data_IF_529098031884
#
_entry.id   IF_529098031884
#
_cell.length_a   1.000
_cell.length_b   1.000
_cell.length_c   1.000
_cell.angle_alpha   90.00
_cell.angle_beta   90.00
_cell.angle_gamma   90.00
#
_symmetry.space_group_name_H-M   'P 1'
#
loop_
_entity.id
_entity.type
_entity.pdbx_description
1 polymer ?
#
# COMPACT_ATOMS: atom_id res chain seq x y z
N UNK A 1 10.79 -0.51 -4.19
CA UNK A 1 9.86 -1.10 -5.37
C UNK A 1 9.70 -2.48 -5.15
N UNK A 2 11.22 -3.10 -4.64
CA UNK A 2 10.51 -4.71 -4.06
C UNK A 2 10.06 -5.54 -3.26
N UNK A 3 9.41 -4.73 -2.56
CA UNK A 3 8.58 -4.84 -1.44
C UNK A 3 7.24 -5.70 -1.58
N UNK A 4 6.64 -4.45 -2.92
CA UNK A 4 4.94 -5.15 -3.26
C UNK A 4 4.67 -6.05 -4.47
N UNK A 5 6.07 -6.34 -5.41
CA UNK A 5 6.14 -7.58 -6.16
C UNK A 5 5.67 -9.12 -5.26
N UNK A 6 6.41 -8.97 -4.05
CA UNK A 6 5.91 -10.33 -3.66
C UNK A 6 5.06 -10.74 -3.15
N UNK A 7 3.86 -9.79 -2.82
CA UNK A 7 2.62 -9.95 -2.14
C UNK A 7 1.75 -10.34 -3.74
N UNK A 8 1.65 -9.39 -4.25
CA UNK A 8 1.14 -9.54 -6.12
C UNK A 8 1.37 -11.74 -6.44
N UNK A 9 3.19 -11.41 -6.27
CA UNK A 9 3.32 -12.48 -6.99
C UNK A 9 2.89 -13.79 -6.32
N UNK A 10 2.61 -13.88 -4.78
CA UNK A 10 2.27 -14.69 -3.81
C UNK A 10 0.26 -15.04 -4.11
N UNK A 11 -0.03 -13.89 -4.19
CA UNK A 11 -1.53 -14.47 -4.54
C UNK A 11 -2.03 -14.94 -6.11
N UNK A 12 -1.06 -13.85 -6.99
CA UNK A 12 -0.99 -14.97 -8.30
C UNK A 12 -0.90 -16.05 -8.43
N UNK A 13 0.47 -16.25 -7.66
CA UNK A 13 0.65 -17.88 -7.50
C UNK A 13 -0.04 -18.85 -7.12
N UNK A 14 -0.64 -18.44 -5.68
CA UNK A 14 -1.56 -19.49 -5.10
C UNK A 14 -3.31 -19.26 -5.68
N UNK A 15 -3.48 -18.43 -6.42
CA UNK A 15 -4.93 -18.45 -6.97
C UNK A 15 -5.05 -19.45 -7.80
N UNK A 16 -3.39 -19.03 -9.21
CA UNK A 16 -3.10 -19.99 -10.10
C UNK A 16 -3.08 -21.48 -9.62
N UNK A 17 -2.61 -22.16 -8.38
CA UNK A 17 -2.36 -23.49 -8.43
C UNK A 17 -4.14 -23.81 -7.49
N UNK A 18 -4.80 -23.32 -7.08
CA UNK A 18 -5.58 -23.55 -6.38
C UNK A 18 -6.81 -23.47 -7.24
N UNK A 19 -7.09 -22.68 -8.57
CA UNK A 19 -7.46 -23.08 -9.54
C UNK A 19 -7.39 -24.05 -10.59
N UNK A 20 -6.24 -24.48 -10.90
CA UNK A 20 -5.76 -25.75 -11.33
C UNK A 20 -5.86 -26.78 -10.36
N UNK A 21 -6.02 -26.82 -9.47
CA UNK A 21 -6.26 -28.02 -8.56
C UNK A 21 -7.78 -28.36 -8.33
N UNK A 22 -8.94 -27.06 -8.63
CA UNK A 22 -10.33 -26.48 -8.84
C UNK A 22 -10.72 -27.55 -9.93
N UNK A 23 -10.22 -27.27 -11.13
CA UNK A 23 -9.94 -28.05 -12.80
C UNK A 23 -9.63 -29.19 -12.36
N UNK A 24 -8.81 -29.74 -12.03
CA UNK A 24 -8.36 -31.07 -12.12
C UNK A 24 -9.15 -32.04 -11.49
N UNK A 25 -9.73 -31.69 -10.26
CA UNK A 25 -10.83 -32.05 -9.81
C UNK A 25 -12.09 -32.46 -10.06
N UNK A 26 -12.51 -30.84 -10.71
CA UNK A 26 -14.13 -31.30 -11.84
C UNK A 26 -13.66 -32.02 -12.92
N UNK A 27 -12.46 -32.15 -13.55
CA UNK A 27 -11.75 -33.21 -14.13
C UNK A 27 -12.00 -34.81 -14.15
N UNK A 28 -10.95 -35.03 -12.97
CA UNK A 28 -10.93 -36.06 -12.52
C UNK A 28 -11.78 -36.91 -11.36
N UNK A 29 -12.88 -36.29 -11.36
CA UNK A 29 -14.02 -36.71 -10.70
C UNK A 29 -14.80 -37.53 -11.91
N UNK A 30 -14.74 -38.54 -12.50
CA UNK A 30 -15.54 -39.18 -13.24
C UNK A 30 -17.21 -39.42 -13.03
N UNK A 31 -17.85 -38.50 -13.22
CA UNK A 31 -19.23 -38.13 -13.37
C UNK A 31 -19.28 -38.84 -14.84
N UNK A 32 -20.14 -39.61 -14.60
CA UNK A 32 -21.03 -40.23 -16.00
C UNK A 32 -21.43 -38.98 -17.07
N UNK A 33 -21.16 -39.04 -18.16
CA UNK A 33 -21.28 -38.02 -19.31
C UNK A 33 -22.44 -37.30 -18.73
N UNK A 34 -23.55 -37.51 -18.21
CA UNK A 34 -24.54 -36.63 -17.77
C UNK A 34 -24.48 -35.91 -16.26
N UNK A 35 -23.40 -36.14 -15.90
CA UNK A 35 -23.10 -35.00 -14.22
C UNK A 35 -22.11 -34.13 -14.79
N UNK A 36 -21.20 -33.92 -16.00
CA UNK A 36 -19.99 -33.06 -16.30
C UNK A 36 -20.20 -31.68 -16.49
N UNK A 37 -21.68 -31.06 -16.66
CA UNK A 37 -21.53 -29.92 -16.66
C UNK A 37 -21.63 -29.55 -15.73
N UNK A 38 -22.86 -30.20 -14.63
CA UNK A 38 -22.90 -29.80 -13.53
C UNK A 38 -21.28 -29.70 -12.07
N UNK A 39 -20.63 -30.53 -12.89
CA UNK A 39 -18.95 -30.06 -11.92
C UNK A 39 -18.11 -29.14 -12.40
N UNK A 40 -18.42 -28.94 -14.24
CA UNK A 40 -17.70 -27.73 -14.56
C UNK A 40 -18.33 -26.84 -13.90
N UNK A 41 -19.57 -26.47 -13.94
CA UNK A 41 -20.42 -25.36 -13.44
C UNK A 41 -19.66 -24.82 -11.78
N UNK A 42 -19.94 -25.96 -10.93
CA UNK A 42 -19.37 -25.92 -9.46
C UNK A 42 -17.66 -25.23 -9.56
N UNK A 43 -17.05 -26.07 -10.55
CA UNK A 43 -15.64 -25.55 -10.05
C UNK A 43 -15.40 -23.98 -10.75
N UNK A 44 -16.36 -23.83 -11.73
CA UNK A 44 -15.80 -22.15 -12.09
C UNK A 44 -16.70 -21.39 -11.06
N UNK A 45 -17.74 -21.19 -10.49
CA UNK A 45 -18.17 -20.23 -9.49
C UNK A 45 -17.29 -20.96 -8.17
N UNK A 46 -16.85 -21.65 -7.95
CA UNK A 46 -15.22 -22.01 -6.84
C UNK A 46 -14.24 -20.87 -7.43
N UNK A 47 -13.86 -21.40 -8.52
CA UNK A 47 -12.41 -20.23 -9.16
C UNK A 47 -13.01 -19.06 -9.10
N UNK A 48 -13.99 -18.46 -9.58
CA UNK A 48 -15.09 -16.93 -9.52
C UNK A 48 -14.44 -16.28 -7.80
N UNK A 49 -15.30 -17.39 -7.15
CA UNK A 49 -15.59 -16.73 -5.44
C UNK A 49 -14.46 -16.71 -5.32
N UNK A 50 -13.47 -17.46 -5.34
CA UNK A 50 -11.84 -17.60 -4.77
C UNK A 50 -11.20 -16.48 -4.85
N UNK A 51 -11.13 -16.42 -6.53
CA UNK A 51 -10.42 -14.71 -7.43
C UNK A 51 -11.27 -13.17 -6.80
N UNK A 52 -12.26 -13.37 -7.00
CA UNK A 52 -13.15 -12.15 -5.95
C UNK A 52 -13.17 -11.93 -4.74
N UNK A 53 -13.17 -12.70 -4.10
CA UNK A 53 -12.56 -13.29 -2.47
C UNK A 53 -10.75 -12.74 -2.40
N UNK A 54 -9.94 -12.99 -2.75
CA UNK A 54 -8.74 -12.81 -3.06
C UNK A 54 -8.67 -11.11 -3.51
N UNK A 55 -9.24 -10.55 -4.57
CA UNK A 55 -8.98 -9.48 -5.46
C UNK A 55 -9.28 -8.82 -3.88
N UNK A 56 -10.68 -8.85 -3.61
CA UNK A 56 -11.17 -7.97 -2.73
C UNK A 56 -10.52 -7.52 -1.03
N UNK A 57 -10.37 -8.99 -0.94
CA UNK A 57 -9.04 -8.65 0.27
C UNK A 57 -7.34 -7.99 -0.15
N UNK A 58 -7.24 -8.44 -1.01
CA UNK A 58 -6.07 -6.91 -1.29
C UNK A 58 -6.24 -5.90 -1.80
N UNK A 59 -7.37 -5.55 -1.71
CA UNK A 59 -7.90 -4.39 -2.39
C UNK A 59 -8.21 -3.52 -0.68
N UNK A 60 -8.70 -4.50 -0.26
CA UNK A 60 -8.81 -3.61 1.48
C UNK A 60 -7.62 -3.99 2.25
N UNK A 61 -6.52 -4.48 2.26
CA UNK A 61 -4.98 -4.24 2.47
C UNK A 61 -4.99 -3.39 1.80
N UNK A 62 -4.63 -2.97 0.77
CA UNK A 62 -4.40 -1.74 0.13
C UNK A 62 -4.44 -0.71 0.50
N UNK A 63 -6.18 -0.22 1.15
CA UNK A 63 -6.99 0.51 1.55
C UNK A 63 -6.36 0.82 2.95
N UNK A 64 -6.14 -0.10 3.52
CA UNK A 64 -6.19 -0.10 5.49
C UNK A 64 -3.95 0.19 5.04
N UNK A 65 -3.19 -0.30 3.97
CA UNK A 65 -1.71 -0.04 3.92
C UNK A 65 -1.74 1.81 3.80
N UNK A 66 -2.42 2.10 3.15
CA UNK A 66 -2.67 3.81 2.47
C UNK A 66 -2.78 4.27 3.95
N UNK A 67 -3.92 4.18 4.54
CA UNK A 67 -4.44 4.72 5.91
C UNK A 67 -3.38 4.33 6.97
N UNK A 68 -2.37 3.26 6.96
CA UNK A 68 -1.57 3.32 7.87
C UNK A 68 -0.29 4.08 7.69
N UNK A 69 -0.16 4.48 6.41
CA UNK A 69 1.11 4.89 5.94
C UNK A 69 0.43 7.11 5.98
N UNK A 70 -0.98 6.94 6.15
CA UNK A 70 -0.81 8.49 6.24
C UNK A 70 -1.06 8.99 7.79
N UNK A 71 -1.92 7.84 8.66
CA UNK A 71 -2.29 7.90 10.15
C UNK A 71 -1.28 7.58 11.04
N UNK A 72 -1.07 6.31 10.73
CA UNK A 72 -0.31 6.03 11.87
C UNK A 72 1.54 5.83 11.56
N UNK A 73 1.68 5.75 10.01
CA UNK A 73 3.41 5.60 9.92
C UNK A 73 3.31 6.92 9.12
N UNK A 74 3.35 8.07 9.31
CA UNK A 74 3.87 9.21 8.54
C UNK A 74 5.09 8.83 7.28
N UNK A 75 6.01 8.91 8.46
CA UNK A 75 7.07 8.71 7.99
C UNK A 75 7.49 7.12 6.82
N UNK A 76 6.72 6.73 6.57
CA UNK A 76 6.84 5.40 5.65
C UNK A 76 6.26 5.87 4.50
N UNK A 77 5.63 7.06 4.44
CA UNK A 77 5.83 7.77 3.24
C UNK A 77 6.98 7.42 2.44
N UNK A 78 7.70 7.95 3.07
CA UNK A 78 9.10 8.75 2.23
C UNK A 78 10.01 7.70 1.93
N UNK A 79 10.34 6.53 2.50
CA UNK A 79 11.67 5.60 2.10
C UNK A 79 11.44 5.17 0.60
N UNK A 80 10.42 5.60 -0.03
CA UNK A 80 10.95 5.59 -2.02
C UNK A 80 10.39 6.79 -2.51
N UNK A 81 10.94 7.80 -2.31
CA UNK A 81 10.86 9.32 -2.46
C UNK A 81 12.78 9.62 -2.68
N UNK A 82 13.65 8.96 -2.78
CA UNK A 82 14.90 9.64 -2.90
C UNK A 82 15.39 10.71 -3.56
N UNK A 83 14.68 10.77 -4.50
CA UNK A 83 14.84 12.27 -5.52
C UNK A 83 13.73 13.92 -5.30
N UNK A 84 12.51 13.16 -4.64
CA UNK A 84 11.54 13.97 -4.86
C UNK A 84 11.87 15.17 -3.44
N UNK A 85 12.55 16.19 -3.40
CA UNK A 85 13.19 16.97 -2.89
C UNK A 85 12.83 18.34 -3.13
N UNK A 86 12.40 19.85 -2.37
CA UNK A 86 12.38 20.74 -2.61
C UNK A 86 13.01 21.05 -3.74
N UNK A 87 13.14 21.88 -4.94
CA UNK A 87 14.07 22.53 -5.52
C UNK A 87 15.04 23.81 -4.72
N UNK A 88 16.10 23.43 -5.26
CA UNK A 88 16.68 24.10 -3.99
C UNK A 88 17.52 25.98 -5.05
N UNK A 89 17.97 26.98 -4.30
CA UNK A 89 17.75 27.86 -4.91
C UNK A 89 19.53 28.00 -5.74
N UNK A 90 19.83 27.83 -6.67
CA UNK A 90 21.35 28.08 -7.40
C UNK A 90 21.46 28.88 -8.61
N UNK A 91 21.90 30.04 -8.05
CA UNK A 91 22.38 31.17 -8.98
C UNK A 91 23.68 30.94 -9.73
N UNK A 92 23.77 30.88 -10.71
CA UNK A 92 25.21 30.37 -11.81
C UNK A 92 25.51 32.15 -11.88
N UNK A 93 27.13 31.93 -12.17
CA UNK A 93 27.69 33.33 -12.31
C UNK A 93 27.74 33.09 -14.03
N UNK A 94 27.32 34.37 -14.87
CA UNK A 94 27.40 33.99 -15.87
C UNK A 94 29.23 33.69 -16.84
N UNK A 95 29.51 33.73 -16.46
CA UNK A 95 30.94 32.94 -16.56
C UNK A 95 31.83 32.28 -16.75
N UNK A 96 31.15 31.12 -16.08
CA UNK A 96 31.86 30.06 -15.04
C UNK A 96 30.70 29.00 -14.62
N UNK A 97 29.54 29.07 -14.66
CA UNK A 97 28.26 27.88 -14.09
C UNK A 97 28.67 27.64 -12.79
N UNK A 98 29.97 28.35 -12.00
CA UNK A 98 29.90 28.34 -10.66
C UNK A 98 28.78 28.94 -9.87
N UNK A 99 28.09 28.15 -8.74
CA UNK A 99 26.64 29.03 -7.58
C UNK A 99 27.91 30.10 -7.14
N UNK A 100 26.82 31.22 -7.63
CA UNK A 100 27.42 32.48 -6.98
C UNK A 100 26.47 32.85 -6.00
N UNK A 101 27.05 33.36 -3.94
CA UNK A 101 25.87 33.44 -2.80
C UNK A 101 25.14 34.81 -3.28
N UNK A 102 23.85 35.41 -3.43
CA UNK A 102 23.49 36.06 -2.97
C UNK A 102 23.96 36.78 -1.65
N UNK A 103 24.56 37.86 -1.99
CA UNK A 103 25.01 38.93 -0.67
C UNK A 103 24.22 40.05 -0.71
N UNK A 104 23.35 40.57 0.15
CA UNK A 104 22.38 41.13 0.39
C UNK A 104 23.00 42.21 1.68
N UNK A 105 24.12 41.82 2.42
CA UNK A 105 24.42 42.28 3.24
C UNK A 105 25.54 43.34 2.86
N UNK A 106 26.28 43.10 1.93
CA UNK A 106 27.66 43.52 1.44
C UNK A 106 27.59 44.69 0.25
N UNK A 107 26.17 44.90 0.09
CA UNK A 107 25.84 46.10 -0.80
C UNK A 107 24.92 46.88 -0.31
N UNK A 108 26.15 47.97 0.35
CA UNK A 108 24.37 49.65 0.68
C UNK A 108 23.58 49.44 -0.04
N UNK A 109 23.20 49.18 -1.67
CA UNK A 109 22.51 49.59 -2.29
C UNK A 109 21.88 47.86 -2.60
N UNK A 110 20.67 47.89 -1.84
CA UNK A 110 19.43 46.84 -2.21
C UNK A 110 19.16 46.40 -3.54
N UNK A 111 20.36 45.96 -4.52
CA UNK A 111 20.33 46.21 -6.08
C UNK A 111 20.07 44.77 -6.51
N UNK A 112 19.59 43.47 -6.21
CA UNK A 112 19.40 42.68 -7.19
C UNK A 112 19.71 42.80 -8.64
N UNK A 113 20.98 42.35 -9.03
CA UNK A 113 21.01 41.90 -10.67
C UNK A 113 19.79 41.30 -11.29
N UNK A 114 19.21 41.87 -12.67
CA UNK A 114 18.69 40.90 -13.14
C UNK A 114 18.75 39.27 -13.39
N UNK A 115 19.15 39.18 -13.35
CA UNK A 115 19.81 37.71 -13.33
C UNK A 115 19.42 36.80 -12.07
N UNK A 116 19.73 37.55 -11.40
CA UNK A 116 19.70 37.14 -9.62
C UNK A 116 17.96 37.31 -9.80
N UNK A 117 17.37 38.09 -9.69
CA UNK A 117 15.92 38.01 -9.73
C UNK A 117 15.16 37.48 -10.60
N UNK A 118 15.56 37.04 -12.13
CA UNK A 118 14.84 36.35 -12.41
C UNK A 118 14.80 34.77 -12.23
N UNK A 119 16.60 34.12 -11.36
CA UNK A 119 16.37 33.15 -11.33
C UNK A 119 15.84 33.21 -9.86
N UNK A 120 15.71 33.65 -8.87
CA UNK A 120 14.80 33.78 -7.72
C UNK A 120 13.45 33.45 -8.47
N UNK A 121 12.47 34.40 -9.38
CA UNK A 121 11.44 34.18 -10.15
C UNK A 121 11.45 32.75 -10.48
N UNK A 122 12.19 31.92 -11.07
CA UNK A 122 11.75 30.74 -11.72
C UNK A 122 11.71 29.50 -10.74
N UNK A 123 13.17 30.04 -9.30
CA UNK A 123 12.94 29.28 -8.34
C UNK A 123 11.70 29.12 -7.49
N UNK A 124 11.06 30.19 -7.43
CA UNK A 124 9.99 30.18 -7.01
C UNK A 124 8.53 29.75 -7.76
N UNK A 125 8.84 29.72 -8.72
CA UNK A 125 7.88 28.93 -9.97
C UNK A 125 7.93 27.75 -9.77
N UNK A 126 9.48 27.30 -9.55
CA UNK A 126 9.77 26.29 -9.71
C UNK A 126 9.39 24.88 -8.59
N UNK A 127 9.39 25.95 -6.81
CA UNK A 127 9.08 25.35 -5.46
C UNK A 127 7.20 25.34 -5.50
N UNK A 128 6.91 26.44 -5.97
CA UNK A 128 5.57 26.27 -6.36
C UNK A 128 4.68 25.40 -6.65
N UNK A 129 5.24 24.81 -7.94
CA UNK A 129 4.61 23.42 -9.21
C UNK A 129 5.09 22.10 -8.38
N UNK A 130 6.49 22.39 -7.20
CA UNK A 130 6.91 21.49 -6.60
C UNK A 130 6.05 20.77 -5.53
N UNK A 131 5.44 21.94 -5.08
CA UNK A 131 4.71 22.06 -3.70
C UNK A 131 2.96 21.58 -4.10
N UNK A 132 2.94 22.19 -5.15
CA UNK A 132 1.41 21.41 -5.49
C UNK A 132 1.51 20.05 -6.39
N UNK A 133 2.63 19.99 -6.53
CA UNK A 133 2.54 18.36 -7.06
C UNK A 133 3.22 17.36 -6.12
N UNK A 134 2.57 17.36 -4.81
CA UNK A 134 2.48 16.77 -3.45
C UNK A 134 2.83 15.33 -4.21
N UNK A 135 3.84 14.61 -5.10
CA UNK A 135 3.77 13.06 -5.23
C UNK A 135 3.27 12.44 -4.44
N UNK A 136 3.43 12.25 -3.11
CA UNK A 136 2.98 11.67 -1.81
C UNK A 136 1.89 11.63 -1.78
N UNK A 137 1.19 12.76 -2.16
CA UNK A 137 -0.41 13.29 -1.93
C UNK A 137 -1.17 12.37 -3.11
N UNK A 138 -0.64 12.60 -3.87
CA UNK A 138 -0.92 12.39 -5.41
C UNK A 138 -0.86 10.81 -5.66
N UNK A 139 0.10 10.29 -5.49
CA UNK A 139 0.29 8.61 -5.15
C UNK A 139 -0.84 8.12 -4.03
N UNK A 140 -0.88 8.72 -2.92
CA UNK A 140 -1.35 8.05 -1.96
C UNK A 140 -3.03 7.76 -2.56
N UNK A 141 -3.39 8.83 -3.34
CA UNK A 141 -4.98 9.38 -3.63
C UNK A 141 -4.99 8.43 -4.91
N UNK A 142 -4.15 8.00 -5.77
CA UNK A 142 -4.10 6.93 -7.10
C UNK A 142 -4.00 5.75 -6.35
N UNK A 143 -3.47 4.98 -5.25
CA UNK A 143 -3.32 4.23 -4.90
C UNK A 143 -4.48 3.45 -4.59
N UNK A 144 -5.15 4.50 -3.01
CA UNK A 144 -6.58 4.43 -2.81
C UNK A 144 -7.64 4.38 -3.93
N UNK A 145 -7.77 5.27 -4.89
CA UNK A 145 -8.77 5.17 -5.87
C UNK A 145 -8.43 3.61 -6.42
N UNK A 146 -7.43 3.16 -6.84
CA UNK A 146 -7.38 1.88 -7.67
C UNK A 146 -8.06 0.61 -6.44
N UNK A 147 -7.41 0.55 -5.57
CA UNK A 147 -8.01 -0.50 -4.79
C UNK A 147 -9.32 -0.07 -4.60
N UNK A 148 -10.18 1.31 -4.16
CA UNK A 148 -11.42 1.26 -3.77
C UNK A 148 -12.31 0.79 -5.40
N UNK A 149 -11.73 1.03 -6.59
CA UNK A 149 -12.15 0.84 -7.50
C UNK A 149 -12.35 -0.96 -8.05
N UNK A 150 -11.37 -1.80 -7.87
CA UNK A 150 -11.06 -2.82 -7.57
C UNK A 150 -12.00 -3.39 -6.47
N UNK A 151 -12.30 -2.92 -5.56
CA UNK A 151 -13.22 -3.38 -4.27
C UNK A 151 -14.32 -3.18 -4.82
N UNK A 152 -14.70 -2.14 -5.42
CA UNK A 152 -16.48 -1.87 -5.99
C UNK A 152 -17.12 -2.65 -6.55
N UNK A 153 -16.22 -3.35 -7.44
CA UNK A 153 -16.02 -4.41 -8.55
C UNK A 153 -16.37 -5.93 -7.94
N UNK A 154 -15.15 -6.55 -6.68
CA UNK A 154 -14.52 -7.23 -6.50
C UNK A 154 -15.58 -8.06 -5.81
N UNK A 155 -16.43 -6.99 -4.80
CA UNK A 155 -16.80 -7.34 -3.54
C UNK A 155 -18.85 -7.77 -3.96
N UNK A 156 -19.21 -6.93 -4.69
CA UNK A 156 -20.67 -7.65 -4.93
C UNK A 156 -20.15 -9.30 -5.88
N UNK A 157 -19.32 -9.49 -7.25
CA UNK A 157 -19.19 -10.32 -7.42
C UNK A 157 -19.00 -11.80 -6.47
N UNK A 158 -17.93 -11.35 -5.44
CA UNK A 158 -17.74 -12.18 -4.34
C UNK A 158 -18.88 -12.72 -3.92
N UNK A 159 -20.06 -11.52 -3.30
CA UNK A 159 -20.74 -12.00 -2.50
C UNK A 159 -22.19 -13.02 -3.56
N UNK A 160 -21.91 -12.59 -4.96
CA UNK A 160 -23.01 -13.08 -5.65
C UNK A 160 -22.81 -14.66 -5.83
N UNK A 161 -21.42 -14.75 -6.45
CA UNK A 161 -20.48 -15.96 -6.37
C UNK A 161 -20.53 -17.03 -5.69
N UNK A 162 -20.50 -16.47 -4.12
CA UNK A 162 -20.41 -17.17 -3.17
C UNK A 162 -21.87 -17.75 -2.89
N UNK A 163 -22.95 -17.03 -2.75
CA UNK A 163 -24.41 -17.23 -2.62
C UNK A 163 -24.88 -18.46 -3.68
N UNK A 164 -24.53 -18.06 -5.03
CA UNK A 164 -24.63 -19.20 -6.08
C UNK A 164 -24.19 -20.65 -5.79
N UNK A 165 -22.60 -20.43 -5.33
CA UNK A 165 -22.13 -21.35 -4.94
C UNK A 165 -22.41 -22.20 -3.90
N UNK A 166 -22.53 -21.74 -2.74
CA UNK A 166 -23.10 -22.79 -1.31
C UNK A 166 -24.21 -23.02 -1.93
N UNK A 167 -25.19 -21.84 -2.43
CA UNK A 167 -26.90 -22.88 -3.08
C UNK A 167 -26.99 -24.11 -3.91
N UNK A 168 -25.48 -24.11 -4.57
CA UNK A 168 -25.54 -25.20 -5.28
C UNK A 168 -24.81 -26.61 -4.77
N UNK A 169 -23.87 -25.91 -3.95
CA UNK A 169 -23.55 -27.19 -3.15
C UNK A 169 -24.78 -27.98 -1.92
N UNK A 170 -25.72 -26.84 -1.49
CA UNK A 170 -26.67 -27.41 -0.61
C UNK A 170 -27.56 -28.59 -1.85
N UNK A 171 -27.71 -28.27 -2.74
CA UNK A 171 -28.88 -29.23 -3.64
C UNK A 171 -27.94 -30.73 -4.03
N UNK A 172 -26.62 -30.83 -3.68
CA UNK A 172 -26.02 -31.74 -3.98
C UNK A 172 -25.59 -33.29 -3.25
N UNK A 173 -26.62 -34.06 -3.13
CA UNK A 173 -26.46 -35.12 -1.84
C UNK A 173 -25.18 -35.30 -1.44
N UNK A 174 -24.48 -35.43 -2.08
CA UNK A 174 -22.57 -35.99 -2.17
C UNK A 174 -21.70 -34.69 -1.78
N UNK A 175 -20.90 -34.74 -0.91
CA UNK A 175 -20.49 -33.37 -0.96
C UNK A 175 -19.37 -33.04 -2.08
N UNK A 176 -19.04 -32.02 -2.59
CA UNK A 176 -18.67 -32.33 -4.14
C UNK A 176 -17.24 -32.29 -3.46
N UNK A 177 -16.13 -32.92 -4.08
CA UNK A 177 -14.57 -32.66 -3.52
C UNK A 177 -14.19 -30.73 -3.93
N UNK A 178 -14.71 -30.23 -5.27
CA UNK A 178 -14.60 -28.69 -5.19
C UNK A 178 -15.11 -27.72 -3.77
N UNK A 179 -15.97 -28.23 -3.28
CA UNK A 179 -16.60 -27.62 -2.30
C UNK A 179 -14.84 -27.93 -0.88
N UNK A 180 -14.81 -29.02 -0.62
CA UNK A 180 -13.69 -29.25 0.10
C UNK A 180 -12.65 -28.51 0.24
N UNK A 181 -12.15 -28.21 -1.52
CA UNK A 181 -10.48 -27.59 -1.66
C UNK A 181 -10.70 -26.33 -1.67
N UNK A 182 -12.33 -25.57 -1.75
CA UNK A 182 -12.59 -24.05 -1.84
C UNK A 182 -12.46 -23.90 -0.21
N UNK A 183 -12.81 -24.55 0.55
CA UNK A 183 -12.99 -24.47 1.47
C UNK A 183 -11.28 -24.39 2.81
N UNK A 184 -10.63 -25.34 2.50
CA UNK A 184 -9.47 -25.81 3.06
C UNK A 184 -8.74 -24.79 2.38
N UNK A 185 -8.57 -24.51 0.95
CA UNK A 185 -7.69 -23.85 0.10
C UNK A 185 -7.87 -22.16 1.03
N UNK A 186 -8.72 -21.87 1.01
CA UNK A 186 -9.41 -20.50 1.46
C UNK A 186 -8.49 -20.67 2.92
N UNK A 187 -9.10 -21.35 3.90
CA UNK A 187 -8.29 -21.81 4.99
C UNK A 187 -6.43 -21.96 4.94
N UNK A 188 -6.24 -22.56 4.19
CA UNK A 188 -4.65 -22.60 4.13
C UNK A 188 -4.23 -21.26 3.71
N UNK A 189 -4.76 -20.45 2.68
CA UNK A 189 -3.75 -19.23 2.45
C UNK A 189 -4.03 -18.35 2.92
N UNK A 190 -4.81 -18.42 4.01
CA UNK A 190 -5.03 -17.16 4.96
C UNK A 190 -3.91 -17.57 6.27
N UNK A 191 -3.89 -18.68 6.49
CA UNK A 191 -3.22 -19.01 7.60
C UNK A 191 -1.46 -18.88 6.97
N UNK A 192 -1.00 -18.87 5.42
CA UNK A 192 -0.29 -18.91 5.21
C UNK A 192 0.23 -17.54 5.40
N UNK A 193 -0.87 -16.33 4.57
CA UNK A 193 -0.46 -15.04 5.41
C UNK A 193 -0.03 -14.54 6.44
N UNK A 194 -0.76 -15.17 7.37
CA UNK A 194 -0.58 -14.98 8.75
C UNK A 194 0.61 -15.14 9.42
N UNK A 195 0.97 -16.40 8.86
CA UNK A 195 2.68 -16.82 9.27
C UNK A 195 3.28 -15.84 8.39
N UNK A 196 3.27 -15.90 7.22
CA UNK A 196 4.56 -14.90 6.34
C UNK A 196 4.56 -13.58 7.39
N UNK A 197 3.35 -12.85 7.19
CA UNK A 197 3.42 -11.58 7.92
C UNK A 197 3.64 -11.66 9.76
N UNK A 198 3.58 -12.92 10.51
CA UNK A 198 4.49 -12.91 11.81
C UNK A 198 5.57 -12.76 11.50
N UNK A 199 6.31 -13.82 10.72
CA UNK A 199 7.36 -14.03 10.14
C UNK A 199 8.50 -12.46 10.18
N UNK A 200 7.70 -11.80 9.23
CA UNK A 200 8.21 -10.49 9.04
C UNK A 200 8.23 -9.47 10.43
N UNK A 201 6.76 -9.51 10.73
CA UNK A 201 6.87 -8.69 11.71
C UNK A 201 8.22 -9.26 13.06
N UNK A 202 8.14 -10.59 13.29
CA UNK A 202 9.73 -10.78 14.18
C UNK A 202 10.34 -10.90 13.65
N UNK A 203 11.07 -10.69 12.37
CA UNK A 203 11.84 -10.54 12.02
C UNK A 203 11.94 -8.95 11.54
N UNK A 204 11.60 -8.16 11.74
CA UNK A 204 11.61 -6.95 11.96
C UNK A 204 11.77 -6.36 13.30
N UNK A 205 11.20 -6.64 14.28
CA UNK A 205 11.33 -6.78 15.83
C UNK A 205 12.95 -7.18 16.22
N UNK A 206 13.26 -8.01 15.54
CA UNK A 206 14.42 -8.94 15.90
C UNK A 206 16.01 -8.15 15.73
N UNK A 207 15.43 -7.52 14.33
CA UNK A 207 16.65 -6.26 13.66
C UNK A 207 16.10 -5.12 14.94
N UNK A 208 15.12 -4.77 14.87
CA UNK A 208 15.25 -2.92 15.61
C UNK A 208 15.57 -3.91 17.62
N UNK A 209 15.66 -4.86 17.97
CA UNK A 209 16.01 -5.55 19.24
C UNK A 209 17.82 -5.08 19.09
N UNK A 210 18.17 -5.77 18.32
CA UNK A 210 18.99 -6.80 18.06
C UNK A 210 20.51 -5.92 17.35
N UNK A 211 19.72 -5.20 15.85
CA UNK A 211 20.47 -4.15 15.81
C UNK A 211 20.53 -2.83 15.71
N UNK A 212 20.80 -2.08 17.03
CA UNK A 212 20.36 -0.93 17.60
C UNK A 212 20.68 -0.03 16.29
N UNK A 213 19.41 0.89 15.98
CA UNK A 213 19.90 1.78 14.50
C UNK A 213 21.16 2.61 14.91
N UNK A 214 22.07 2.25 14.11
CA UNK A 214 23.67 2.72 14.01
C UNK A 214 22.73 4.46 13.56
N UNK A 215 22.88 5.11 15.27
CA UNK A 215 23.18 6.33 14.70
C UNK A 215 24.25 7.00 14.52
N UNK A 216 24.99 6.26 14.27
CA UNK A 216 26.37 6.92 13.92
C UNK A 216 27.25 6.38 12.36
N UNK A 217 26.95 7.45 12.19
CA UNK A 217 28.10 7.05 10.31
C UNK A 217 27.94 7.38 9.13
N UNK A 218 26.79 7.27 8.84
CA UNK A 218 26.45 8.04 7.66
C UNK A 218 25.85 9.62 7.83
N UNK A 219 26.67 10.41 7.03
CA UNK A 219 27.12 11.70 7.14
C UNK A 219 25.28 11.99 7.00
N UNK A 220 24.56 13.21 8.03
CA UNK A 220 23.07 13.35 7.85
C UNK A 220 22.87 13.75 6.41
N UNK A 221 21.61 13.16 6.04
CA UNK A 221 20.94 13.57 4.73
C UNK A 221 21.26 14.65 4.47
N UNK A 222 21.88 15.50 3.54
CA UNK A 222 21.57 16.93 3.01
C UNK A 222 21.45 17.24 1.45
N UNK A 223 20.05 16.92 1.62
CA UNK A 223 19.78 17.38 -0.25
C UNK A 223 20.17 18.25 -0.97
N UNK A 224 20.73 19.06 -0.35
CA UNK A 224 21.62 20.33 -1.12
C UNK A 224 22.91 20.57 -0.19
N UNK A 225 23.86 21.42 -1.05
CA UNK A 225 24.86 22.08 -0.73
C UNK A 225 24.71 23.35 0.37
N UNK A 226 25.85 24.00 0.99
CA UNK A 226 25.92 25.29 1.92
C UNK A 226 25.10 26.13 1.14
N UNK A 227 25.14 26.34 -0.38
CA UNK A 227 25.29 27.58 -1.25
C UNK A 227 23.71 27.74 -1.62
N UNK A 228 22.93 26.55 -1.91
CA UNK A 228 21.48 26.89 -2.14
C UNK A 228 20.54 26.76 -0.88
N UNK A 229 21.30 26.58 0.08
CA UNK A 229 20.61 26.99 1.14
C UNK A 229 21.21 28.44 1.71
N UNK A 230 22.06 28.79 1.86
CA UNK A 230 22.88 30.20 1.77
C UNK A 230 21.94 31.10 0.91
N UNK A 231 22.00 30.41 0.02
CA UNK A 231 21.08 31.81 -1.40
C UNK A 231 19.60 31.65 -0.56
N UNK A 232 18.65 30.67 -0.44
CA UNK A 232 17.68 31.18 0.38
C UNK A 232 16.92 31.78 1.49
N UNK A 233 18.27 31.09 2.48
CA UNK A 233 18.69 32.38 3.81
C UNK A 233 19.11 33.53 3.47
N UNK A 234 19.71 33.97 2.14
CA UNK A 234 19.58 35.09 2.10
C UNK A 234 19.25 35.75 1.18
N UNK A 235 18.02 35.11 0.96
CA UNK A 235 16.46 36.01 0.18
C UNK A 235 15.90 36.77 1.22
N UNK A 236 15.71 35.51 2.59
CA UNK A 236 14.78 35.63 3.69
C UNK A 236 15.06 37.01 4.13
N UNK A 237 16.88 37.61 3.92
CA UNK A 237 17.47 38.48 4.84
C UNK A 237 17.33 39.97 3.89
N UNK A 238 17.25 39.66 2.65
CA UNK A 238 17.48 40.84 1.39
C UNK A 238 15.76 41.38 1.28
N UNK A 239 14.48 40.28 1.55
CA UNK A 239 13.08 41.24 2.15
C UNK A 239 13.04 42.21 3.20
N UNK A 240 13.87 41.45 4.65
CA UNK A 240 13.64 41.90 5.24
C UNK A 240 14.66 43.77 5.35
N UNK A 241 15.67 44.44 4.54
CA UNK A 241 16.27 44.79 4.53
C UNK A 241 16.11 45.76 3.13
N UNK A 242 15.75 44.93 2.44
CA UNK A 242 15.59 45.43 0.58
C UNK A 242 14.65 45.72 0.28
N UNK A 243 12.83 45.72 0.83
CA UNK A 243 11.52 45.71 0.74
C UNK A 243 11.12 44.97 -0.73
N UNK A 244 11.57 43.89 -0.56
CA UNK A 244 11.08 42.93 -1.59
C UNK A 244 9.74 42.38 -1.37
N UNK A 245 9.26 41.86 -2.29
CA UNK A 245 7.63 41.52 -2.33
C UNK A 245 7.32 40.55 -0.54
N UNK A 246 6.62 40.92 0.14
CA UNK A 246 6.16 39.59 0.69
C UNK A 246 6.79 38.54 0.35
N UNK A 247 5.76 38.52 -0.53
CA UNK A 247 5.82 36.64 -1.04
C UNK A 247 6.91 35.94 -0.93
N UNK A 248 8.22 36.63 -1.47
CA UNK A 248 9.47 35.90 -1.37
C UNK A 248 9.77 35.52 -0.06
N UNK A 249 9.41 35.78 0.96
CA UNK A 249 9.57 36.27 2.23
C UNK A 249 8.86 34.48 3.05
N UNK A 250 7.74 35.06 2.08
CA UNK A 250 7.06 33.59 2.56
C UNK A 250 7.01 31.68 2.29
N UNK A 251 7.56 32.45 0.83
CA UNK A 251 7.95 31.14 -0.04
C UNK A 251 9.16 30.64 0.47
N UNK A 252 9.81 31.45 0.67
CA UNK A 252 11.48 31.25 1.36
C UNK A 252 11.41 30.67 2.65
N UNK A 253 11.00 31.02 3.64
CA UNK A 253 10.42 30.32 4.81
C UNK A 253 9.73 29.00 4.66
N UNK A 254 8.52 29.17 4.13
CA UNK A 254 7.73 27.68 3.73
C UNK A 254 9.21 26.34 3.24
N UNK A 255 9.84 27.02 2.48
CA UNK A 255 10.97 26.15 1.72
C UNK A 255 11.47 25.50 2.41
N UNK A 256 12.35 26.20 3.57
CA UNK A 256 12.88 26.49 4.64
C UNK A 256 12.42 25.32 5.75
N UNK A 257 11.25 25.51 6.13
CA UNK A 257 10.57 24.24 6.85
C UNK A 257 10.09 23.01 6.39
N UNK A 258 9.75 22.91 5.07
CA UNK A 258 10.04 21.90 3.76
C UNK A 258 11.37 21.09 4.13
N UNK A 259 12.33 22.03 3.84
CA UNK A 259 13.45 21.13 3.88
C UNK A 259 14.09 20.66 4.71
N UNK A 260 13.96 21.32 6.08
CA UNK A 260 13.81 20.84 7.23
C UNK A 260 13.43 19.38 7.61
N UNK A 261 12.46 20.40 7.23
CA UNK A 261 11.57 18.55 7.64
C UNK A 261 11.37 17.09 6.59
N UNK A 262 11.95 17.15 5.87
CA UNK A 262 12.70 16.55 5.16
C UNK A 262 13.98 15.86 5.35
N UNK A 263 14.87 16.24 6.08
CA UNK A 263 16.12 16.40 6.14
C UNK A 263 15.67 15.15 7.34
N UNK A 264 15.26 16.09 8.07
CA UNK A 264 14.53 14.97 9.54
C UNK A 264 14.05 14.02 9.74
N UNK A 265 13.16 13.77 8.45
CA UNK A 265 12.47 12.72 8.36
C UNK A 265 13.03 11.26 7.68
N UNK A 266 14.41 11.97 6.90
CA UNK A 266 15.34 10.94 6.45
C UNK A 266 16.11 10.39 7.17
N UNK A 267 16.54 11.34 8.19
CA UNK A 267 17.34 11.13 9.61
C UNK A 267 17.12 10.01 10.06
N UNK A 268 15.47 10.46 10.63
CA UNK A 268 14.64 9.31 11.60
C UNK A 268 13.49 8.33 10.73
N UNK A 269 14.30 7.86 9.63
CA UNK A 269 13.64 7.17 8.73
C UNK A 269 13.59 5.28 9.18
N UNK A 270 13.06 5.45 9.99
CA UNK A 270 12.74 3.89 10.58
C UNK A 270 12.39 2.90 9.57
N UNK A 271 13.08 2.27 8.93
CA UNK A 271 12.77 1.45 7.84
C UNK A 271 11.66 0.23 8.28
N UNK A 272 11.65 0.09 9.92
CA UNK A 272 10.53 -0.62 10.15
C UNK A 272 9.68 -0.35 10.07
N UNK A 273 8.93 0.80 10.51
CA UNK A 273 7.86 1.25 9.88
C UNK A 273 7.12 1.33 8.75
N UNK A 274 7.76 1.06 7.77
CA UNK A 274 7.31 0.59 6.53
C UNK A 274 7.02 -1.05 6.38
N UNK A 275 7.47 -1.74 7.05
CA UNK A 275 7.47 -2.92 7.23
C UNK A 275 6.30 -3.25 7.96
N UNK A 276 6.39 -2.58 9.28
CA UNK A 276 4.67 -2.48 10.40
C UNK A 276 3.37 -1.98 9.27
N UNK A 277 3.79 -1.10 8.18
CA UNK A 277 2.50 -0.57 7.41
C UNK A 277 2.19 -1.48 6.25
N UNK A 278 2.73 -2.76 6.34
CA UNK A 278 2.10 -3.89 4.96
C UNK A 278 1.63 -4.87 5.94
N UNK A 279 2.41 -5.18 7.07
CA UNK A 279 1.95 -6.45 8.10
C UNK A 279 1.28 -6.71 8.34
N UNK A 280 0.87 -5.27 9.58
CA UNK A 280 0.16 -5.16 10.33
C UNK A 280 -1.64 -5.24 9.32
N UNK A 281 -1.82 -4.98 8.10
CA UNK A 281 -3.00 -4.70 7.48
C UNK A 281 -3.01 -6.39 6.89
N UNK A 282 -2.13 -6.56 6.46
CA UNK A 282 -2.48 -8.21 5.73
C UNK A 282 -2.69 -8.97 7.14
N UNK A 283 -2.09 -8.95 8.46
CA UNK A 283 -2.53 -9.69 9.14
C UNK A 283 -3.77 -10.05 9.98
N UNK A 284 -4.44 -8.52 9.72
CA UNK A 284 -5.38 -8.30 10.18
C UNK A 284 -6.76 -8.45 9.76
N UNK A 285 -6.54 -8.51 8.43
CA UNK A 285 -7.60 -8.71 7.08
C UNK A 285 -7.30 -10.06 7.31
N UNK A 286 -6.19 -10.86 7.05
CA UNK A 286 -6.13 -12.49 6.81
C UNK A 286 -6.63 -13.49 8.14
N UNK A 287 -6.45 -13.08 9.49
CA UNK A 287 -6.99 -13.14 10.91
C UNK A 287 -8.89 -13.43 10.69
N UNK A 288 -9.33 -11.90 10.27
CA UNK A 288 -10.53 -12.02 9.98
C UNK A 288 -11.21 -12.90 9.12
N UNK A 289 -10.70 -12.90 7.67
CA UNK A 289 -11.26 -14.15 6.46
C UNK A 289 -10.99 -15.52 7.57
N UNK A 290 -10.02 -15.92 7.98
CA UNK A 290 -9.32 -17.25 8.38
C UNK A 290 -10.22 -17.21 9.59
N UNK A 291 -11.09 -16.26 10.54
CA UNK A 291 -11.79 -16.22 11.43
C UNK A 291 -13.47 -16.49 11.04
N UNK A 292 -13.92 -16.33 10.06
CA UNK A 292 -15.04 -16.19 9.57
C UNK A 292 -15.06 -17.67 8.70
N UNK A 293 -14.38 -17.75 7.70
CA UNK A 293 -13.84 -19.38 7.31
C UNK A 293 -13.95 -20.39 7.82
N UNK A 294 -13.06 -20.50 9.21
CA UNK A 294 -13.43 -21.85 10.00
C UNK A 294 -14.59 -21.48 10.56
N UNK A 295 -15.81 -20.40 11.04
CA UNK A 295 -17.11 -20.03 11.77
C UNK A 295 -17.93 -21.25 10.75
N UNK A 296 -17.57 -20.67 9.40
CA UNK A 296 -18.50 -21.75 8.56
C UNK A 296 -17.74 -23.04 8.12
N UNK A 297 -16.91 -23.36 8.38
CA UNK A 297 -16.13 -24.90 8.85
C UNK A 297 -17.28 -25.40 9.91
N UNK A 298 -17.36 -24.86 10.75
CA UNK A 298 -17.76 -25.64 12.12
C UNK A 298 -19.28 -25.78 12.32
N UNK A 299 -19.85 -24.89 11.55
CA UNK A 299 -21.16 -24.83 11.41
C UNK A 299 -21.90 -25.31 10.50
N UNK A 300 -21.20 -25.89 9.29
CA UNK A 300 -21.43 -27.15 8.59
C UNK A 300 -20.94 -28.66 8.79
N UNK A 301 -19.97 -28.52 10.02
CA UNK A 301 -19.72 -29.86 10.29
C UNK A 301 -20.57 -30.06 11.52
N UNK A 302 -21.33 -29.55 11.90
CA UNK A 302 -22.58 -29.69 13.44
C UNK A 302 -23.63 -29.76 12.41
N UNK A 303 -24.07 -29.33 11.43
CA UNK A 303 -24.98 -29.90 10.87
C UNK A 303 -24.84 -31.19 10.14
N UNK A 304 -23.71 -31.76 9.88
CA UNK A 304 -23.36 -33.47 9.47
C UNK A 304 -23.91 -34.20 10.54
N UNK A 305 -23.64 -33.87 11.80
CA UNK A 305 -23.66 -34.25 12.62
C UNK A 305 -25.16 -35.06 13.91
N UNK A 306 -25.77 -33.67 13.38
CA UNK A 306 -27.25 -34.22 13.57
C UNK A 306 -28.01 -33.60 12.28
N UNK A 307 -28.30 -35.37 12.04
CA UNK A 307 -29.07 -35.39 10.62
C UNK A 307 -30.62 -35.11 11.68
N UNK A 308 -31.42 -33.88 11.31
CA UNK A 308 -32.60 -33.67 11.33
C UNK A 308 -33.69 -34.85 11.41
N UNK A 309 -34.11 -34.77 13.00
CA UNK A 309 -35.01 -35.77 13.28
C UNK A 309 -36.11 -35.37 12.79
N UNK A 310 -36.33 -35.70 11.45
CA UNK A 310 -37.90 -35.32 10.89
C UNK A 310 -38.72 -36.44 11.39
N UNK A 311 -39.79 -36.06 11.96
CA UNK A 311 -41.17 -37.03 12.84
C UNK A 311 -41.66 -37.70 11.52
N UNK A 312 -41.42 -39.01 11.38
CA UNK A 312 -41.99 -39.27 10.57
C UNK A 312 -43.37 -39.65 10.78
N UNK A 313 -44.12 -39.01 9.68
CA UNK A 313 -45.87 -38.93 10.19
C UNK A 313 -46.35 -40.36 9.45
N UNK A 314 -46.80 -41.19 10.52
CA UNK A 314 -47.33 -42.26 10.62
C UNK A 314 -48.36 -42.28 10.07
N UNK A 315 -48.72 -42.98 8.48
CA UNK A 315 -49.67 -43.07 7.89
C UNK A 315 -49.76 -44.32 8.48
N UNK A 316 -51.12 -43.96 9.58
CA UNK A 316 -52.20 -45.32 9.61
C UNK A 316 -53.14 -45.22 8.55
N UNK A 317 -53.07 -46.70 8.63
CA UNK A 317 -53.73 -47.40 7.43
C UNK A 317 -55.39 -47.23 7.97
#
# INVERSE_FOLDING_TARGET
MFLFAPITFITAAFTFVISIAMLVIALSQDTPVIGRPQAVRHAFFSILTLLSLMTSAASIVFLTHVGFRIWVFPDAQYEQFGYNYPPGLYINAPENGVPIKIDCKIQETCTLTDNQKDSIKTWMEDYKNWRSQNEITIRNRTHAINALSILIVALPIFFLSYTIMTRSFATTQKKSATQHVYYYGVSFTTLVMILVSVGLLVNALMNQLLLPEKKGNNPPFRPYDTTAIANVENVVACTEECSLPAEYKDLATQWQKDTQMFTDRQNTLNRYHTTYAVTLPIMLIASLIFSWHASLIRKRNQEEVSPTTAPTKKTSV
#
